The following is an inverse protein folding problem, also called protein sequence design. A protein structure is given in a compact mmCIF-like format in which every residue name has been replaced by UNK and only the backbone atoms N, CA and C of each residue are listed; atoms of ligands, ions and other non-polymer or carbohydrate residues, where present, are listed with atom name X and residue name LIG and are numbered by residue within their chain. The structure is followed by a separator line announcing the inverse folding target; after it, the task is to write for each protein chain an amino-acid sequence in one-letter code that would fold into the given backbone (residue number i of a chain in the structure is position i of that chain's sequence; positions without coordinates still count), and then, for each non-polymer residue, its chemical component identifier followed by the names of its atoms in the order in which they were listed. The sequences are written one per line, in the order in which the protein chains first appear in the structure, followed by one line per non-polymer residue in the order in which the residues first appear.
data_IF_489859496391
#
_entry.id   IF_489859496391
#
_cell.length_a   1.000
_cell.length_b   1.000
_cell.length_c   1.000
_cell.angle_alpha   90.00
_cell.angle_beta   90.00
_cell.angle_gamma   90.00
#
_symmetry.space_group_name_H-M   'P 1'
#
loop_
_entity.id
_entity.type
_entity.pdbx_description
1 polymer ?
#
# COMPACT_ATOMS: atom_id res chain seq x y z
N UNK A 1 29.62 13.32 -22.70
CA UNK A 1 29.61 12.66 -24.09
C UNK A 1 30.12 11.52 -24.70
N UNK A 2 30.31 11.04 -25.62
CA UNK A 2 30.66 10.15 -26.17
C UNK A 2 31.02 10.23 -27.47
N UNK A 3 31.73 9.21 -27.82
CA UNK A 3 32.33 9.17 -29.14
C UNK A 3 32.14 7.73 -30.43
N UNK A 4 30.86 7.97 -30.61
CA UNK A 4 30.64 6.43 -31.24
C UNK A 4 31.29 5.81 -32.06
N UNK A 5 32.24 6.28 -32.78
CA UNK A 5 33.38 6.02 -33.58
C UNK A 5 34.83 6.23 -33.24
N UNK A 6 35.81 5.15 -33.75
CA UNK A 6 37.38 5.76 -33.62
C UNK A 6 37.05 6.88 -34.21
N UNK A 7 38.37 8.18 -34.10
CA UNK A 7 39.22 9.28 -34.69
C UNK A 7 38.15 10.12 -35.54
N UNK A 8 36.86 10.28 -35.08
CA UNK A 8 35.82 11.72 -34.67
C UNK A 8 36.77 12.62 -34.13
N UNK A 9 36.05 13.74 -34.76
CA UNK A 9 37.43 15.34 -33.91
C UNK A 9 35.93 15.34 -33.00
N UNK A 10 35.02 15.08 -33.05
CA UNK A 10 33.59 15.96 -32.19
C UNK A 10 33.21 14.47 -31.26
N UNK A 11 32.80 15.00 -30.07
CA UNK A 11 32.05 14.02 -28.96
C UNK A 11 30.65 14.48 -28.73
N UNK A 12 29.63 13.33 -29.26
CA UNK A 12 28.38 13.15 -29.22
C UNK A 12 27.87 13.61 -27.46
N UNK A 13 27.04 14.42 -27.30
CA UNK A 13 26.06 14.55 -25.98
C UNK A 13 25.58 13.63 -25.85
N UNK A 14 24.94 12.82 -24.53
CA UNK A 14 23.94 12.15 -24.14
C UNK A 14 22.66 12.47 -24.54
N UNK A 15 21.84 11.90 -24.95
CA UNK A 15 20.32 12.51 -24.48
C UNK A 15 19.44 12.01 -23.71
N UNK A 16 18.25 12.97 -23.33
CA UNK A 16 17.70 12.39 -22.81
C UNK A 16 17.42 11.46 -22.67
N UNK A 17 16.96 10.50 -21.13
CA UNK A 17 16.79 9.06 -21.38
C UNK A 17 17.97 8.33 -21.39
N UNK A 18 19.39 8.66 -21.44
CA UNK A 18 20.57 7.89 -21.37
C UNK A 18 21.33 9.16 -20.91
N UNK A 19 22.62 8.57 -20.20
CA UNK A 19 23.73 8.86 -19.12
C UNK A 19 25.05 8.33 -19.95
N UNK A 20 25.99 9.34 -19.80
CA UNK A 20 27.55 9.04 -19.71
C UNK A 20 28.28 9.24 -18.50
N UNK A 21 28.64 7.62 -17.67
CA UNK A 21 29.29 7.81 -16.60
C UNK A 21 30.79 8.38 -16.83
N UNK A 22 31.24 8.03 -17.98
CA UNK A 22 32.51 8.15 -17.48
C UNK A 22 33.38 8.79 -19.06
N UNK A 23 34.53 9.99 -19.54
CA UNK A 23 34.62 10.30 -19.98
C UNK A 23 35.45 9.09 -20.99
N UNK A 24 35.33 9.30 -22.56
CA UNK A 24 36.06 8.38 -23.52
C UNK A 24 35.03 7.07 -23.88
N UNK A 25 33.94 6.77 -23.21
CA UNK A 25 32.70 5.89 -23.86
C UNK A 25 32.66 5.88 -25.34
N UNK A 26 32.50 5.01 -25.59
CA UNK A 26 31.57 4.75 -27.42
C UNK A 26 30.29 4.64 -27.49
N UNK A 27 29.56 4.86 -26.16
CA UNK A 27 27.85 4.79 -26.81
C UNK A 27 27.50 5.53 -25.28
N UNK A 28 26.60 5.98 -25.44
CA UNK A 28 25.65 5.98 -24.11
C UNK A 28 24.93 5.26 -23.10
N UNK A 29 24.54 5.36 -22.05
CA UNK A 29 23.99 3.72 -21.38
C UNK A 29 22.53 4.42 -21.16
N UNK A 30 21.14 4.02 -21.50
CA UNK A 30 19.94 4.05 -21.29
C UNK A 30 19.52 4.56 -19.44
N UNK A 31 18.48 4.95 -19.13
CA UNK A 31 18.33 4.95 -17.74
C UNK A 31 18.17 3.35 -17.66
N UNK A 32 18.19 2.70 -16.37
CA UNK A 32 17.95 1.21 -16.18
C UNK A 32 16.26 2.08 -15.99
N UNK A 33 15.64 0.73 -15.34
CA UNK A 33 14.39 0.59 -14.80
C UNK A 33 14.37 1.23 -13.23
N UNK A 34 13.10 1.94 -13.48
CA UNK A 34 13.12 2.48 -11.77
C UNK A 34 13.64 3.63 -12.15
N UNK A 35 14.25 4.54 -12.26
CA UNK A 35 14.93 5.52 -12.88
C UNK A 35 15.04 6.58 -13.96
N UNK A 36 15.17 7.92 -14.67
CA UNK A 36 14.94 8.91 -15.28
C UNK A 36 16.19 10.01 -15.56
N UNK A 37 16.26 10.07 -17.04
CA UNK A 37 17.10 11.21 -17.16
C UNK A 37 16.67 12.50 -17.96
N UNK A 38 15.95 13.40 -17.33
CA UNK A 38 15.70 13.98 -17.62
C UNK A 38 16.47 15.13 -18.73
N UNK A 39 17.50 15.09 -18.40
CA UNK A 39 18.41 16.23 -19.14
C UNK A 39 19.84 15.81 -20.01
N UNK A 40 19.64 16.33 -21.44
CA UNK A 40 20.69 15.90 -22.01
C UNK A 40 22.31 16.22 -21.52
N UNK A 41 23.45 15.28 -21.22
CA UNK A 41 24.97 15.57 -21.07
C UNK A 41 24.78 15.03 -19.86
N UNK A 42 24.16 14.01 -19.16
CA UNK A 42 23.66 13.67 -17.89
C UNK A 42 24.57 12.62 -17.37
N UNK A 43 25.35 12.50 -16.58
CA UNK A 43 26.56 11.40 -16.28
C UNK A 43 25.66 10.50 -15.26
N UNK A 44 24.74 10.65 -14.51
CA UNK A 44 24.10 9.72 -13.85
C UNK A 44 22.55 9.32 -14.27
N UNK A 45 21.71 8.44 -14.04
CA UNK A 45 20.98 8.61 -14.30
C UNK A 45 19.82 8.96 -12.47
N UNK A 46 18.52 9.59 -12.09
CA UNK A 46 18.08 9.31 -11.10
C UNK A 46 17.01 8.13 -10.43
N UNK A 47 17.04 8.49 -10.13
CA UNK A 47 16.28 7.11 -9.18
C UNK A 47 14.78 7.81 -9.05
N UNK A 48 13.77 6.89 -9.59
CA UNK A 48 12.42 7.58 -9.06
C UNK A 48 11.89 7.55 -7.30
N UNK A 49 11.35 8.02 -7.31
CA UNK A 49 10.69 8.34 -5.62
C UNK A 49 10.22 6.80 -5.17
N UNK A 50 9.95 6.48 -3.89
CA UNK A 50 9.79 5.57 -3.42
C UNK A 50 8.21 4.83 -4.08
N UNK A 51 8.44 4.28 -3.92
CA UNK A 51 6.95 3.13 -4.24
C UNK A 51 6.99 3.59 -5.71
N UNK A 52 7.85 4.00 -6.50
CA UNK A 52 6.89 4.30 -7.79
C UNK A 52 8.35 3.20 -8.99
N UNK A 53 7.57 3.12 -9.93
CA UNK A 53 8.27 2.24 -10.75
C UNK A 53 8.36 2.97 -12.64
N UNK A 54 9.34 2.44 -13.07
CA UNK A 54 9.15 2.77 -14.72
C UNK A 54 8.79 1.73 -15.40
N UNK A 55 7.54 1.93 -16.37
CA UNK A 55 7.68 0.38 -17.80
C UNK A 55 8.66 0.40 -18.47
N UNK A 56 9.33 1.01 -18.88
CA UNK A 56 10.28 1.32 -19.80
C UNK A 56 12.14 1.73 -19.38
N UNK A 57 12.91 0.90 -20.05
CA UNK A 57 14.67 1.92 -19.69
C UNK A 57 14.25 3.40 -20.56
N UNK A 58 15.44 3.94 -20.06
CA UNK A 58 15.43 4.87 -20.72
C UNK A 58 14.11 6.03 -20.30
N UNK A 59 13.31 6.15 -19.77
CA UNK A 59 12.94 7.11 -18.81
C UNK A 59 13.20 8.56 -18.90
N UNK A 60 12.55 9.91 -19.29
CA UNK A 60 13.13 10.76 -19.17
C UNK A 60 12.41 11.80 -18.47
N UNK A 61 11.64 11.75 -17.93
CA UNK A 61 11.05 12.44 -16.66
C UNK A 61 10.87 11.96 -15.61
N UNK A 62 10.62 12.28 -14.14
CA UNK A 62 9.76 11.76 -13.32
C UNK A 62 8.45 11.26 -13.06
N UNK A 63 7.60 12.23 -14.20
CA UNK A 63 6.03 11.80 -14.63
C UNK A 63 6.05 10.69 -15.18
N UNK A 64 7.30 9.64 -15.43
CA UNK A 64 7.45 8.51 -16.28
C UNK A 64 6.59 7.26 -14.78
N UNK A 65 7.82 7.73 -13.91
CA UNK A 65 7.34 6.76 -12.29
C UNK A 65 6.12 6.87 -11.98
N UNK A 66 5.36 5.68 -12.14
CA UNK A 66 4.33 5.34 -11.84
C UNK A 66 3.87 4.69 -10.61
N UNK A 67 3.02 4.93 -9.85
CA UNK A 67 2.87 4.01 -8.53
C UNK A 67 2.67 2.62 -8.50
N UNK A 68 3.58 2.08 -7.40
CA UNK A 68 3.35 0.82 -7.55
C UNK A 68 3.41 0.55 -5.94
N UNK A 69 2.53 0.51 -5.34
CA UNK A 69 2.16 0.66 -3.91
C UNK A 69 2.67 -0.57 -3.15
N UNK A 70 2.60 -1.73 -3.69
CA UNK A 70 2.93 -3.18 -3.27
C UNK A 70 4.63 -3.67 -4.01
N UNK A 71 4.67 -3.11 -4.61
CA UNK A 71 6.01 -3.66 -5.43
C UNK A 71 6.01 -5.08 -6.25
N UNK A 72 5.02 -4.90 -6.60
CA UNK A 72 4.69 -5.96 -7.92
C UNK A 72 5.32 -6.70 -9.19
N UNK A 73 5.57 -4.96 -9.25
CA UNK A 73 5.62 -4.25 -11.00
C UNK A 73 4.33 -4.04 -11.86
N UNK A 74 3.40 -4.37 -11.27
CA UNK A 74 2.44 -3.72 -12.22
C UNK A 74 2.21 -2.46 -11.22
N UNK A 75 1.34 -0.68 -11.86
CA UNK A 75 1.32 0.12 -11.36
C UNK A 75 -0.49 0.21 -11.01
N UNK A 76 -0.18 0.75 -9.97
CA UNK A 76 -1.84 1.37 -9.56
C UNK A 76 -2.94 1.36 -10.27
N UNK A 77 -2.51 1.95 -11.77
CA UNK A 77 -3.93 2.40 -12.21
C UNK A 77 -4.13 1.03 -13.30
N UNK A 78 -3.44 0.09 -13.06
CA UNK A 78 -3.41 -1.15 -13.86
C UNK A 78 -3.99 -2.40 -12.78
N UNK A 79 -3.42 -2.04 -11.83
CA UNK A 79 -3.80 -3.22 -10.97
C UNK A 79 -4.71 -3.38 -10.21
N UNK A 80 -5.25 -4.51 -9.82
CA UNK A 80 -6.51 -5.07 -9.35
C UNK A 80 -6.49 -4.78 -6.99
N UNK A 81 -5.15 -5.26 -6.84
CA UNK A 81 -4.92 -5.16 -5.58
C UNK A 81 -3.71 -4.26 -5.08
N UNK A 82 -3.99 -3.08 -5.15
CA UNK A 82 -3.04 -1.79 -5.06
C UNK A 82 -2.07 -1.73 -4.19
N UNK A 83 -2.22 -2.86 -2.82
CA UNK A 83 -1.30 -2.53 -1.39
C UNK A 83 -0.65 -4.19 -0.96
N UNK A 84 -1.46 -5.27 -2.24
CA UNK A 84 -0.95 -6.62 -2.20
C UNK A 84 -1.52 -7.46 -0.77
N UNK A 85 -2.93 -7.10 -0.01
CA UNK A 85 -3.32 -7.81 0.64
C UNK A 85 -4.19 -9.23 0.65
N UNK A 86 -4.71 -9.38 -0.69
CA UNK A 86 -5.73 -9.96 -1.10
C UNK A 86 -6.96 -10.29 -1.07
N UNK A 87 -7.15 -8.73 -1.23
CA UNK A 87 -8.21 -8.60 -1.29
C UNK A 87 -8.17 -7.09 -2.32
N UNK A 88 -9.14 -7.19 -3.49
CA UNK A 88 -9.45 -6.45 -5.07
C UNK A 88 -10.14 -4.90 -4.01
N UNK A 89 -9.40 -3.87 -4.87
CA UNK A 89 -9.84 -2.80 -4.89
C UNK A 89 -11.33 -2.09 -4.82
N UNK A 90 -11.95 -2.73 -5.38
CA UNK A 90 -13.20 -2.41 -5.83
C UNK A 90 -14.17 -3.08 -4.10
N UNK A 91 -13.55 -4.10 -3.76
CA UNK A 91 -13.93 -4.59 -2.42
C UNK A 91 -13.61 -3.96 -1.36
N UNK A 92 -12.05 -3.42 -1.21
CA UNK A 92 -10.94 -2.85 0.11
C UNK A 92 -11.75 -1.58 0.31
N UNK A 93 -11.96 -1.26 0.86
CA UNK A 93 -11.75 -0.01 1.99
C UNK A 93 -10.58 0.79 2.39
N UNK A 94 -9.55 -0.59 2.37
CA UNK A 94 -7.89 0.32 2.33
C UNK A 94 -7.10 -0.13 1.63
N UNK A 95 -7.34 0.32 -0.36
CA UNK A 95 -6.78 0.04 -1.62
C UNK A 95 -5.99 0.36 -1.29
N UNK A 96 -5.30 1.19 -0.51
CA UNK A 96 -3.69 1.73 -0.40
C UNK A 96 -3.48 1.85 0.46
N UNK A 97 -3.22 0.51 1.65
CA UNK A 97 -3.02 0.24 2.91
C UNK A 97 -1.72 -0.07 3.12
N UNK A 98 -1.63 -1.27 3.89
CA UNK A 98 -0.01 -1.02 4.39
C UNK A 98 0.48 -2.70 3.52
N UNK A 99 0.85 -2.27 2.87
CA UNK A 99 1.29 -3.59 2.19
C UNK A 99 2.81 -4.57 2.32
N UNK A 100 2.51 -5.48 2.35
CA UNK A 100 3.49 -6.76 2.91
C UNK A 100 2.65 -7.16 4.33
N UNK A 101 1.38 -7.57 4.03
CA UNK A 101 0.69 -8.34 4.51
C UNK A 101 -0.37 -9.47 4.05
N UNK A 102 -1.30 -9.89 4.56
CA UNK A 102 -2.21 -10.73 3.99
C UNK A 102 -3.47 -10.98 4.46
N UNK A 103 -4.54 -10.29 4.21
CA UNK A 103 -6.13 -10.48 4.87
C UNK A 103 -6.02 -11.67 5.24
N UNK A 104 -6.41 -12.04 6.66
CA UNK A 104 -6.93 -13.08 6.88
C UNK A 104 -7.83 -12.80 8.39
N UNK A 105 -8.75 -13.24 8.72
CA UNK A 105 -9.54 -13.30 9.82
C UNK A 105 -8.39 -13.08 11.04
N UNK A 106 -6.72 -13.50 11.46
CA UNK A 106 -6.04 -13.34 12.68
C UNK A 106 -5.89 -11.76 12.40
N UNK A 107 -5.83 -11.09 11.28
CA UNK A 107 -5.71 -10.24 11.28
C UNK A 107 -6.54 -8.64 10.84
N UNK A 108 -7.31 -9.57 10.07
CA UNK A 108 -9.13 -8.45 8.74
C UNK A 108 -9.80 -9.27 9.40
N UNK A 109 -10.73 -9.34 10.45
CA UNK A 109 -11.73 -10.11 11.28
C UNK A 109 -12.30 -9.72 10.23
N UNK A 110 -13.23 -8.55 9.58
CA UNK A 110 -14.15 -8.81 8.87
C UNK A 110 -13.76 -8.61 7.34
N UNK A 111 -12.77 -9.22 6.84
CA UNK A 111 -12.71 -8.95 5.54
C UNK A 111 -12.77 -8.13 4.34
N UNK A 112 -12.71 -6.79 5.14
CA UNK A 112 -12.61 -5.61 4.31
C UNK A 112 -11.38 -5.14 3.63
N UNK A 113 -10.47 -5.62 4.08
CA UNK A 113 -9.20 -5.23 3.55
C UNK A 113 -8.45 -4.07 4.59
N UNK A 114 -8.71 -3.60 5.91
CA UNK A 114 -8.26 -3.03 6.30
C UNK A 114 -7.50 -3.99 7.69
N UNK A 115 -6.67 -3.74 8.12
CA UNK A 115 -5.47 -4.29 9.01
C UNK A 115 -6.26 -4.20 10.32
N UNK A 116 -6.74 -4.70 11.11
CA UNK A 116 -6.94 -4.22 12.75
C UNK A 116 -6.60 -3.86 13.71
N UNK A 117 -5.33 -3.71 13.55
CA UNK A 117 -4.63 -3.17 14.54
C UNK A 117 -3.87 -1.65 14.22
N UNK A 118 -4.01 -1.34 12.88
CA UNK A 118 -3.08 -0.34 12.45
C UNK A 118 -3.73 0.26 11.45
N UNK A 119 -4.99 -0.23 10.46
CA UNK A 119 -5.84 0.70 10.24
C UNK A 119 -7.23 0.91 10.15
N UNK A 120 -7.64 -0.52 10.90
CA UNK A 120 -9.19 -0.82 10.66
C UNK A 120 -9.19 0.83 12.22
N UNK A 121 -10.72 1.27 12.03
CA UNK A 121 -10.89 1.69 13.36
C UNK A 121 -12.45 0.50 13.85
N UNK A 122 -13.04 0.06 13.13
CA UNK A 122 -13.92 -0.82 13.58
C UNK A 122 -13.70 -2.49 13.22
N UNK A 123 -12.71 -2.95 14.09
CA UNK A 123 -12.48 -4.28 13.45
C UNK A 123 -13.44 -5.81 13.00
N UNK A 124 -14.71 -5.17 13.37
CA UNK A 124 -15.68 -5.87 13.32
C UNK A 124 -16.84 -5.83 12.07
N UNK A 125 -16.82 -4.15 11.72
CA UNK A 125 -17.73 -3.33 11.71
C UNK A 125 -19.27 -3.75 11.65
N UNK A 126 -18.79 -3.41 12.66
CA UNK A 126 -20.64 -2.95 13.25
C UNK A 126 -21.29 -2.29 13.26
N UNK A 127 -20.43 -1.43 13.43
CA UNK A 127 -20.80 0.63 13.66
C UNK A 127 -20.45 0.99 14.53
N UNK A 128 -20.11 0.57 15.51
CA UNK A 128 -19.17 1.13 16.99
C UNK A 128 -17.87 0.75 17.16
N UNK A 129 -16.55 2.10 16.80
CA UNK A 129 -15.66 2.17 16.42
C UNK A 129 -14.87 0.94 17.62
N UNK A 130 -13.81 0.68 17.47
CA UNK A 130 -13.13 -0.67 18.87
C UNK A 130 -12.76 0.76 19.89
N UNK A 131 -12.42 1.67 19.89
CA UNK A 131 -12.61 2.87 21.52
C UNK A 131 -13.62 2.69 21.85
N UNK A 132 -14.82 2.69 21.54
CA UNK A 132 -16.36 2.57 22.08
C UNK A 132 -16.86 1.07 22.01
N UNK A 133 -16.03 0.07 21.66
CA UNK A 133 -16.75 -1.15 21.95
C UNK A 133 -16.27 -1.98 22.48
N UNK A 134 -16.80 -2.90 23.57
CA UNK A 134 -16.16 -3.70 24.07
C UNK A 134 -15.70 -5.37 23.96
N UNK A 135 -16.25 -5.67 22.68
CA UNK A 135 -16.16 -6.24 21.99
C UNK A 135 -15.26 -6.76 20.33
N UNK A 136 -14.50 -5.64 19.67
CA UNK A 136 -14.83 -5.25 18.57
C UNK A 136 -14.07 -6.14 17.72
N UNK A 137 -14.38 -7.70 18.19
CA UNK A 137 -13.78 -8.32 17.05
C UNK A 137 -15.54 -9.32 16.91
N UNK A 138 -16.33 -8.67 17.31
CA UNK A 138 -17.99 -9.53 17.79
C UNK A 138 -19.01 -8.79 17.00
N UNK A 139 -18.84 -8.86 15.53
CA UNK A 139 -20.15 -7.87 15.34
C UNK A 139 -21.47 -8.24 15.75
N UNK A 140 -22.22 -8.86 16.91
CA UNK A 140 -22.98 -9.19 16.96
C UNK A 140 -23.02 -8.33 18.42
N UNK A 141 -21.88 -8.07 19.03
CA UNK A 141 -21.87 -7.52 20.85
C UNK A 141 -21.15 -5.88 20.56
N UNK A 142 -21.54 -5.28 21.06
CA UNK A 142 -20.74 -3.63 21.29
C UNK A 142 -20.59 -3.04 22.40
N UNK A 143 -22.04 -3.55 23.98
CA UNK A 143 -21.64 -3.70 25.24
C UNK A 143 -21.02 -4.68 25.80
N UNK A 144 -20.82 -4.52 27.30
CA UNK A 144 -20.67 -5.57 27.99
C UNK A 144 -20.17 -4.99 29.55
N UNK A 145 -21.74 -4.71 30.02
CA UNK A 145 -21.52 -3.79 31.08
C UNK A 145 -21.03 -4.21 32.49
N UNK A 146 -21.04 -5.55 32.49
CA UNK A 146 -20.32 -5.73 33.85
C UNK A 146 -19.10 -6.38 33.58
N UNK A 147 -18.14 -6.55 32.32
CA UNK A 147 -16.92 -6.90 31.88
C UNK A 147 -16.69 -7.81 32.38
N UNK A 148 -17.90 -9.00 32.23
CA UNK A 148 -17.37 -10.13 32.15
C UNK A 148 -16.92 -11.02 30.61
N UNK A 149 -16.65 -10.35 29.70
CA UNK A 149 -16.71 -10.93 28.36
C UNK A 149 -17.42 -11.82 27.68
N UNK A 150 -18.96 -11.36 28.15
CA UNK A 150 -19.87 -11.97 27.70
C UNK A 150 -20.96 -10.50 26.95
N UNK A 151 -20.99 -9.99 25.71
CA UNK A 151 -21.93 -8.97 25.30
C UNK A 151 -23.29 -9.22 25.81
N UNK A 152 -23.89 -8.06 26.07
CA UNK A 152 -25.29 -7.46 26.92
C UNK A 152 -26.56 -8.16 26.12
N UNK A 153 -26.01 -8.12 24.81
CA UNK A 153 -26.75 -9.18 23.76
C UNK A 153 -27.31 -10.67 23.87
N UNK A 154 -25.60 -11.62 24.29
CA UNK A 154 -25.79 -12.69 25.03
C UNK A 154 -25.85 -12.83 26.31
N UNK A 155 -25.47 -12.14 27.25
CA UNK A 155 -25.98 -11.98 28.18
C UNK A 155 -27.29 -12.50 28.56
N UNK A 156 -27.56 -12.59 29.94
CA UNK A 156 -28.60 -13.15 30.29
C UNK A 156 -28.87 -12.42 31.82
N UNK A 157 -27.89 -11.64 31.99
CA UNK A 157 -27.74 -11.12 33.15
C UNK A 157 -27.01 -9.78 33.66
N UNK A 158 -26.82 -8.91 32.71
CA UNK A 158 -25.83 -8.19 32.14
C UNK A 158 -25.11 -7.32 33.22
N UNK A 159 -25.78 -7.31 34.07
CA UNK A 159 -25.19 -6.49 35.54
C UNK A 159 -24.58 -7.45 36.11
N UNK A 160 -24.83 -8.40 36.25
CA UNK A 160 -24.34 -9.77 37.27
C UNK A 160 -24.73 -9.35 38.73
N UNK A 161 -26.10 -9.11 38.86
CA UNK A 161 -26.52 -8.53 40.15
C UNK A 161 -27.68 -9.88 40.49
N UNK A 162 -27.35 -11.22 39.42
CA UNK A 162 -27.91 -12.56 39.98
C UNK A 162 -29.66 -12.20 39.79
N UNK A 163 -30.22 -11.51 38.90
CA UNK A 163 -31.43 -11.41 38.38
C UNK A 163 -31.16 -11.25 36.79
N UNK A 164 -32.26 -12.04 36.31
CA UNK A 164 -32.41 -12.05 34.63
C UNK A 164 -32.49 -10.89 34.25
N UNK A 165 -32.30 -10.44 33.02
CA UNK A 165 -32.54 -8.82 32.11
C UNK A 165 -34.18 -8.84 32.14
N UNK A 166 -35.07 -9.98 31.87
CA UNK A 166 -36.61 -10.70 31.30
C UNK A 166 -36.62 -10.48 32.65
N UNK A 167 -36.28 -10.35 33.67
CA UNK A 167 -37.20 -10.14 35.29
C UNK A 167 -37.46 -8.89 35.49
N UNK A 168 -36.60 -7.93 34.96
CA UNK A 168 -36.52 -6.62 35.16
C UNK A 168 -37.29 -5.55 34.72
N UNK A 169 -37.75 -6.22 33.81
CA UNK A 169 -38.83 -5.34 32.47
C UNK A 169 -40.10 -5.12 33.56
N UNK A 170 -40.07 -5.64 34.63
CA UNK A 170 -41.55 -5.33 35.00
C UNK A 170 -41.86 -4.30 36.42
#
# INVERSE_FOLDING_TARGET
TYQPSPGQSNCLEADPGFFVSEAGQSQQTPAPFDQFVSSARSIVAESCPENTITLQESSTSEDECLTDSDGDRLHDEVDQDDDGDGIDDIIDKCPLGLGGWSSTVDLDNDSDGCKDIEEDEDDDNDGFPDLQDALPLDSTEWNDNDMDGIGDNSDTDDDNDGSSDVEEDE
#
